data_IF_394684106275
#
_entry.id   IF_394684106275
#
_cell.length_a   1.000
_cell.length_b   1.000
_cell.length_c   1.000
_cell.angle_alpha   90.00
_cell.angle_beta   90.00
_cell.angle_gamma   90.00
#
_symmetry.space_group_name_H-M   'P 1'
#
loop_
_entity.id
_entity.type
_entity.pdbx_description
1 polymer ?
#
# COMPACT_ATOMS: atom_id res chain seq x y z
N UNK A 1 24.50 -3.09 -7.52
CA UNK A 1 25.17 -3.98 -8.34
C UNK A 1 25.30 -2.96 -9.45
N UNK A 2 26.35 -2.73 -10.38
CA UNK A 2 26.42 -2.85 -11.44
C UNK A 2 26.26 -3.34 -12.41
N UNK A 3 25.56 -3.83 -13.24
CA UNK A 3 25.96 -4.89 -14.44
C UNK A 3 26.54 -4.23 -15.58
N UNK A 4 27.27 -5.24 -16.61
CA UNK A 4 27.61 -5.24 -17.47
C UNK A 4 26.90 -4.94 -18.78
N UNK A 5 26.63 -3.62 -19.88
CA UNK A 5 26.01 -3.27 -20.29
C UNK A 5 25.13 -3.94 -21.49
N UNK A 6 26.61 -5.41 -21.76
CA UNK A 6 26.29 -6.46 -23.07
C UNK A 6 25.44 -7.87 -22.87
N UNK A 7 24.81 -7.70 -21.68
CA UNK A 7 24.04 -9.12 -21.44
C UNK A 7 22.89 -8.86 -22.41
N UNK A 8 22.27 -10.33 -23.15
CA UNK A 8 21.41 -10.34 -23.97
C UNK A 8 19.72 -10.39 -22.62
N UNK A 9 19.04 -9.78 -23.19
CA UNK A 9 17.63 -9.65 -22.37
C UNK A 9 17.01 -10.91 -21.68
N UNK A 10 17.50 -12.02 -22.09
CA UNK A 10 17.24 -13.30 -21.50
C UNK A 10 17.98 -14.17 -20.39
N UNK A 11 19.60 -13.27 -20.13
CA UNK A 11 19.84 -13.51 -19.19
C UNK A 11 19.86 -12.35 -18.00
N UNK A 12 19.71 -11.18 -18.37
CA UNK A 12 19.35 -9.95 -17.78
C UNK A 12 18.37 -10.77 -16.67
N UNK A 13 17.19 -11.00 -17.23
CA UNK A 13 16.20 -11.78 -16.69
C UNK A 13 16.19 -12.60 -15.83
N UNK A 14 16.91 -13.47 -15.76
CA UNK A 14 17.34 -14.67 -14.91
C UNK A 14 18.24 -14.13 -13.74
N UNK A 15 19.14 -12.94 -14.05
CA UNK A 15 19.52 -12.37 -13.39
C UNK A 15 18.78 -11.64 -12.43
N UNK A 16 17.76 -10.89 -12.68
CA UNK A 16 16.66 -9.84 -11.33
C UNK A 16 15.82 -11.48 -11.08
N UNK A 17 15.68 -12.34 -11.69
CA UNK A 17 14.52 -13.81 -11.32
C UNK A 17 15.49 -14.30 -10.22
N UNK A 18 16.85 -15.00 -9.87
CA UNK A 18 17.65 -15.38 -9.27
C UNK A 18 17.66 -14.13 -7.74
N UNK A 19 18.25 -12.99 -7.70
CA UNK A 19 18.61 -11.93 -7.41
C UNK A 19 17.04 -12.02 -6.17
N UNK A 20 15.76 -11.98 -7.05
CA UNK A 20 14.72 -12.12 -6.35
C UNK A 20 14.03 -13.00 -5.51
N UNK A 21 14.40 -14.47 -5.83
CA UNK A 21 14.75 -15.31 -5.19
C UNK A 21 15.55 -15.28 -4.11
N UNK A 22 16.27 -14.91 -4.03
CA UNK A 22 17.90 -14.92 -2.89
C UNK A 22 17.09 -14.09 -1.94
N UNK A 23 16.66 -12.96 -2.60
CA UNK A 23 16.00 -11.46 -1.61
C UNK A 23 14.46 -12.44 -0.55
N UNK A 24 14.16 -13.34 -1.50
CA UNK A 24 12.52 -13.74 -0.79
C UNK A 24 13.25 -14.99 0.47
N UNK A 25 14.10 -16.02 -0.52
CA UNK A 25 14.24 -16.82 0.48
C UNK A 25 15.34 -16.34 1.83
N UNK A 26 16.02 -15.24 2.05
CA UNK A 26 16.49 -14.25 2.42
C UNK A 26 15.35 -13.63 3.92
N UNK A 27 14.61 -13.47 3.60
CA UNK A 27 13.26 -13.11 4.10
C UNK A 27 12.72 -14.12 4.71
N UNK A 28 12.15 -15.26 3.93
CA UNK A 28 11.23 -16.03 4.72
C UNK A 28 11.85 -16.73 5.56
N UNK A 29 13.54 -17.23 5.33
CA UNK A 29 14.16 -18.04 6.60
C UNK A 29 14.41 -17.25 7.52
N UNK A 30 14.52 -15.82 7.38
CA UNK A 30 14.34 -14.66 8.68
C UNK A 30 12.41 -15.07 9.36
N UNK A 31 11.75 -14.93 8.41
CA UNK A 31 10.06 -14.78 9.30
C UNK A 31 10.27 -16.12 9.57
N UNK A 32 10.53 -17.12 9.53
CA UNK A 32 10.94 -18.71 10.05
C UNK A 32 11.13 -18.57 11.33
N UNK A 33 12.35 -18.09 11.28
CA UNK A 33 12.99 -18.29 12.31
C UNK A 33 12.89 -17.54 13.79
N UNK A 34 11.68 -16.74 13.26
CA UNK A 34 11.23 -15.42 13.96
C UNK A 34 9.42 -16.06 14.66
N UNK A 35 8.81 -16.97 13.82
CA UNK A 35 7.72 -17.62 13.66
C UNK A 35 7.14 -17.84 15.24
N UNK A 36 8.03 -18.72 15.67
CA UNK A 36 7.13 -18.97 17.56
C UNK A 36 6.91 -17.57 18.58
N UNK A 37 7.70 -16.40 18.32
CA UNK A 37 7.66 -15.47 18.94
C UNK A 37 6.66 -14.64 18.02
N UNK A 38 6.24 -14.38 16.88
CA UNK A 38 5.63 -13.57 16.26
C UNK A 38 4.10 -14.32 16.85
N UNK A 39 3.92 -15.78 16.92
CA UNK A 39 2.91 -16.14 17.45
C UNK A 39 2.45 -16.04 18.54
N UNK A 40 3.62 -15.95 19.68
CA UNK A 40 3.40 -15.52 21.19
C UNK A 40 2.70 -14.24 21.51
N UNK A 41 3.23 -12.98 20.33
CA UNK A 41 2.86 -11.57 20.32
C UNK A 41 1.27 -11.80 19.59
N UNK A 42 1.06 -12.63 18.42
CA UNK A 42 0.09 -12.49 18.30
C UNK A 42 -1.18 -13.03 19.05
N UNK A 43 -0.88 -13.95 19.47
CA UNK A 43 -1.99 -14.31 20.89
C UNK A 43 -2.18 -13.56 22.01
N UNK A 44 -0.70 -12.78 22.33
CA UNK A 44 -1.12 -11.83 23.24
C UNK A 44 -1.75 -10.98 22.86
N UNK A 45 -1.68 -10.33 22.43
CA UNK A 45 -2.09 -8.85 21.45
C UNK A 45 -3.52 -8.71 21.32
N UNK A 46 -3.93 -10.36 20.39
CA UNK A 46 -5.42 -10.37 19.82
C UNK A 46 -6.89 -10.36 21.04
N UNK A 47 -5.51 -11.06 22.26
CA UNK A 47 -6.13 -11.64 23.55
C UNK A 47 -6.88 -10.01 25.03
N UNK A 48 -5.34 -9.23 24.48
CA UNK A 48 -5.81 -7.91 24.78
C UNK A 48 -6.93 -7.14 24.20
N UNK A 49 -6.59 -7.46 22.26
CA UNK A 49 -7.70 -6.51 22.03
C UNK A 49 -9.12 -7.24 22.03
N UNK A 50 -9.44 -8.75 22.30
CA UNK A 50 -10.99 -8.61 23.20
C UNK A 50 -11.66 -8.13 24.26
N UNK A 51 -10.29 -8.74 25.19
CA UNK A 51 -10.60 -8.12 26.39
C UNK A 51 -10.67 -6.89 27.04
N UNK A 52 -10.15 -5.07 25.98
CA UNK A 52 -10.23 -4.29 25.93
C UNK A 52 -11.16 -3.52 25.93
N UNK A 53 -11.59 -3.28 26.99
CA UNK A 53 -13.30 -2.02 27.29
C UNK A 53 -13.09 -0.68 26.54
N UNK A 54 -11.85 0.05 26.70
CA UNK A 54 -11.62 1.49 26.40
C UNK A 54 -10.74 1.01 25.06
N UNK A 55 -11.76 1.77 24.23
CA UNK A 55 -11.49 2.24 22.77
C UNK A 55 -10.95 2.89 22.16
N UNK A 56 -9.85 3.62 23.33
CA UNK A 56 -8.89 4.27 22.72
C UNK A 56 -7.25 3.76 22.91
N UNK A 57 -7.40 2.50 23.87
CA UNK A 57 -6.28 1.55 24.07
C UNK A 57 -6.76 0.50 22.94
N UNK A 58 -7.68 0.28 22.45
CA UNK A 58 -7.96 -1.30 22.07
C UNK A 58 -8.10 -0.39 20.37
N UNK A 59 -7.65 0.93 19.93
CA UNK A 59 -7.33 1.45 18.22
C UNK A 59 -5.53 1.28 18.29
N UNK A 60 -5.11 1.52 19.60
CA UNK A 60 -3.78 1.60 19.67
C UNK A 60 -2.98 0.03 19.26
N UNK A 61 -4.51 -0.75 20.11
CA UNK A 61 -3.34 -2.63 20.42
C UNK A 61 -4.24 -2.49 18.53
N UNK A 62 -4.65 -2.51 17.72
CA UNK A 62 -5.28 -2.43 16.51
C UNK A 62 -4.24 -2.12 15.68
N UNK A 63 -3.33 -0.68 16.15
CA UNK A 63 -2.37 -0.34 15.21
C UNK A 63 -0.69 -1.09 15.36
N UNK A 64 -1.11 -1.28 16.26
CA UNK A 64 -0.10 -2.58 16.52
C UNK A 64 -0.11 -4.12 15.71
N UNK A 65 -1.52 -4.18 16.27
CA UNK A 65 -1.81 -5.48 15.15
C UNK A 65 -1.79 -5.63 13.74
N UNK A 66 -2.13 -4.53 13.28
CA UNK A 66 -1.61 -4.24 11.98
C UNK A 66 -0.39 -4.13 11.35
N UNK A 67 0.75 -3.43 12.41
CA UNK A 67 1.86 -4.08 12.25
C UNK A 67 2.59 -5.62 12.43
N UNK A 68 1.72 -6.07 13.34
CA UNK A 68 1.75 -7.83 13.07
C UNK A 68 1.53 -8.44 11.97
N UNK A 69 0.30 -8.13 11.35
CA UNK A 69 -0.41 -8.56 10.27
C UNK A 69 0.77 -8.06 9.29
N UNK A 70 1.33 -7.47 9.03
CA UNK A 70 2.90 -6.98 7.82
C UNK A 70 3.62 -8.00 7.47
N UNK A 71 3.76 -8.76 8.79
CA UNK A 71 4.24 -9.88 8.87
C UNK A 71 4.12 -10.85 8.20
N UNK A 72 2.65 -11.50 8.55
CA UNK A 72 1.86 -12.49 7.74
C UNK A 72 2.09 -12.00 6.45
N UNK A 73 2.04 -10.67 5.48
CA UNK A 73 1.98 -10.47 4.39
C UNK A 73 3.11 -11.02 3.54
N UNK A 74 3.87 -10.46 4.45
CA UNK A 74 5.50 -10.93 3.68
C UNK A 74 5.62 -12.00 3.64
N UNK A 75 5.24 -12.68 4.71
CA UNK A 75 5.31 -14.33 5.01
C UNK A 75 4.60 -14.88 3.65
N UNK A 76 3.38 -14.92 3.20
CA UNK A 76 2.81 -14.90 2.22
C UNK A 76 3.49 -14.87 1.01
N UNK A 77 3.54 -13.53 0.64
CA UNK A 77 4.43 -12.97 0.03
C UNK A 77 5.89 -13.98 -0.88
N UNK A 78 6.78 -13.60 0.58
CA UNK A 78 8.02 -14.82 0.12
C UNK A 78 7.67 -16.25 -0.13
N UNK A 79 6.25 -16.38 0.68
CA UNK A 79 5.98 -18.38 0.14
C UNK A 79 5.60 -18.62 -1.27
N UNK A 80 5.68 -17.16 -2.05
CA UNK A 80 5.14 -17.84 -2.94
C UNK A 80 6.46 -18.21 -4.07
N UNK A 81 7.16 -18.09 -3.67
CA UNK A 81 8.39 -18.35 -4.79
C UNK A 81 8.51 -20.50 -4.32
N UNK A 82 7.91 -20.70 -3.49
CA UNK A 82 7.97 -21.90 -3.25
C UNK A 82 6.68 -22.86 -3.98
N UNK A 83 6.17 -22.23 -4.82
CA UNK A 83 5.27 -22.62 -6.07
C UNK A 83 3.50 -22.14 -5.76
N UNK A 84 3.04 -21.15 -4.43
CA UNK A 84 2.13 -20.72 -4.17
C UNK A 84 1.10 -19.75 -5.04
N UNK A 85 0.06 -20.12 -5.01
CA UNK A 85 -0.88 -19.59 -6.44
C UNK A 85 -1.50 -18.46 -6.19
N UNK A 86 -0.72 -17.48 -5.27
CA UNK A 86 -0.47 -16.17 -4.32
C UNK A 86 0.77 -15.63 -4.78
N UNK A 87 0.79 -15.51 -6.67
CA UNK A 87 2.06 -14.87 -6.73
C UNK A 87 1.56 -12.84 -6.82
N UNK A 88 2.57 -13.10 -5.71
CA UNK A 88 3.08 -11.37 -5.38
C UNK A 88 1.99 -10.70 -4.96
N UNK A 89 1.96 -9.46 -3.89
CA UNK A 89 2.06 -8.29 -3.75
C UNK A 89 3.49 -7.75 -3.64
N UNK A 90 3.25 -6.10 -4.29
CA UNK A 90 5.20 -6.30 -4.29
C UNK A 90 5.24 -5.42 -2.89
N UNK A 91 6.41 -5.29 -2.37
CA UNK A 91 6.85 -5.12 -0.78
C UNK A 91 6.61 -3.47 -1.15
N UNK A 92 6.28 -2.82 -1.71
CA UNK A 92 6.48 -1.26 -1.80
C UNK A 92 5.58 -0.83 -1.32
N UNK A 93 4.29 -1.28 -1.46
CA UNK A 93 3.03 -0.60 -0.46
C UNK A 93 2.68 -0.77 0.93
N UNK A 94 3.34 -2.14 1.08
CA UNK A 94 3.46 -3.00 2.29
C UNK A 94 4.52 -1.91 3.35
N UNK A 95 5.40 -2.22 2.66
CA UNK A 95 6.96 -1.42 3.62
C UNK A 95 6.19 -0.25 3.97
N UNK A 96 5.85 0.54 3.03
CA UNK A 96 5.29 2.12 2.93
C UNK A 96 4.07 2.12 3.83
N UNK A 97 2.93 1.14 4.02
CA UNK A 97 2.31 0.90 5.35
C UNK A 97 2.79 0.82 6.39
N UNK A 98 3.50 -0.31 6.48
CA UNK A 98 4.47 -0.59 7.49
C UNK A 98 5.11 0.61 8.48
N UNK A 99 6.16 1.31 7.71
CA UNK A 99 6.50 2.71 7.98
C UNK A 99 5.98 3.83 8.09
N UNK A 100 4.01 3.75 7.46
CA UNK A 100 3.53 4.86 8.24
C UNK A 100 2.91 3.99 9.20
N UNK A 101 2.72 3.13 9.96
CA UNK A 101 2.63 2.41 10.77
C UNK A 101 2.65 2.68 12.26
N UNK A 102 4.09 2.88 11.71
CA UNK A 102 5.46 3.08 12.83
C UNK A 102 5.16 4.22 13.52
N UNK A 103 5.09 5.14 12.86
CA UNK A 103 4.81 6.14 12.83
C UNK A 103 3.99 6.92 13.47
N UNK A 104 2.79 6.30 13.21
CA UNK A 104 1.46 6.56 13.90
C UNK A 104 1.33 5.93 15.66
N UNK A 105 2.23 4.59 15.75
CA UNK A 105 2.28 4.25 16.92
C UNK A 105 3.28 5.14 17.85
N UNK A 106 4.20 5.45 17.55
CA UNK A 106 5.09 6.20 18.41
C UNK A 106 4.50 7.03 18.26
N UNK A 107 3.78 7.90 17.70
CA UNK A 107 3.46 9.63 17.61
C UNK A 107 2.13 9.22 18.90
N UNK A 108 1.65 8.36 18.69
CA UNK A 108 0.66 8.09 19.64
C UNK A 108 1.13 7.42 20.94
N UNK A 109 1.98 7.26 21.45
CA UNK A 109 2.53 6.72 22.40
C UNK A 109 3.33 7.80 22.78
N UNK A 110 4.23 8.75 21.94
CA UNK A 110 5.02 9.70 22.60
C UNK A 110 3.98 10.85 23.00
N UNK A 111 2.79 11.06 22.29
CA UNK A 111 1.63 12.10 22.92
C UNK A 111 0.88 11.54 24.40
N UNK A 112 0.89 10.37 24.61
CA UNK A 112 0.55 9.63 26.32
C UNK A 112 1.92 10.26 27.06
N UNK A 113 3.18 10.29 26.87
CA UNK A 113 4.53 10.52 27.63
C UNK A 113 4.57 12.12 27.66
N UNK A 114 4.08 13.07 26.61
CA UNK A 114 4.18 14.58 26.96
C UNK A 114 2.68 15.33 27.69
N UNK A 115 1.10 14.07 27.53
CA UNK A 115 0.28 15.05 28.07
C UNK A 115 0.67 14.22 29.64
N UNK A 116 0.88 12.99 29.94
CA UNK A 116 1.50 12.74 31.28
C UNK A 116 2.80 13.18 32.20
N UNK A 117 3.46 14.15 31.41
CA UNK A 117 4.79 14.48 31.73
C UNK A 117 5.95 13.37 32.06
N UNK A 118 5.96 12.28 31.21
CA UNK A 118 6.97 11.36 31.76
C UNK A 118 8.13 11.35 31.24
N UNK A 119 8.67 12.50 30.35
CA UNK A 119 9.66 12.13 29.68
C UNK A 119 11.08 11.98 30.60
N UNK A 120 11.28 11.86 31.74
CA UNK A 120 11.83 11.60 32.37
C UNK A 120 12.21 9.96 33.12
N UNK A 121 11.23 9.16 32.42
CA UNK A 121 10.50 8.04 33.52
C UNK A 121 11.39 6.95 32.29
N UNK A 122 11.70 5.66 33.06
CA UNK A 122 12.15 4.38 32.72
C UNK A 122 11.65 4.55 31.90
N UNK A 123 10.48 4.33 31.68
CA UNK A 123 9.39 3.71 30.74
C UNK A 123 9.60 4.48 29.79
N UNK A 124 9.90 6.29 29.75
CA UNK A 124 10.40 6.85 28.03
C UNK A 124 11.54 6.40 27.70
N UNK A 125 12.37 6.35 28.69
CA UNK A 125 14.01 5.16 27.99
C UNK A 125 13.78 3.76 27.11
N UNK A 126 12.68 3.30 27.87
CA UNK A 126 12.19 2.08 26.98
C UNK A 126 11.71 2.35 25.57
N UNK A 127 10.72 3.16 25.67
CA UNK A 127 10.35 3.96 24.50
C UNK A 127 11.12 4.13 23.85
N UNK A 128 12.25 4.99 24.06
CA UNK A 128 13.17 5.78 23.13
C UNK A 128 14.35 4.34 22.53
N UNK A 129 14.42 3.86 23.31
CA UNK A 129 15.51 2.40 23.06
C UNK A 129 14.19 1.47 21.75
N UNK A 130 13.23 1.45 22.00
CA UNK A 130 12.44 0.43 21.13
C UNK A 130 12.21 1.42 20.04
N UNK A 131 11.89 2.84 19.91
CA UNK A 131 11.46 3.76 18.76
C UNK A 131 13.24 3.94 17.68
N UNK A 132 14.24 3.37 18.88
CA UNK A 132 15.67 3.48 18.01
C UNK A 132 15.92 2.19 16.71
N UNK A 133 15.28 1.01 17.24
CA UNK A 133 15.68 -0.70 16.32
C UNK A 133 15.41 -0.01 15.01
N UNK A 134 14.03 1.12 14.26
CA UNK A 134 13.77 1.21 13.72
C UNK A 134 13.83 2.93 12.89
N UNK A 135 14.62 3.38 13.41
CA UNK A 135 14.94 4.64 13.16
C UNK A 135 15.05 5.29 11.51
N UNK A 136 15.75 4.22 11.05
CA UNK A 136 16.64 3.92 9.44
C UNK A 136 15.31 3.93 8.79
N UNK A 137 14.15 3.15 9.00
CA UNK A 137 13.49 2.56 8.35
C UNK A 137 12.11 4.13 8.29
N UNK A 138 12.21 4.90 9.31
CA UNK A 138 11.17 6.03 9.51
C UNK A 138 12.03 7.29 9.22
N UNK A 139 13.18 7.23 8.53
CA UNK A 139 14.10 8.37 7.97
C UNK A 139 13.55 8.46 6.93
N UNK A 140 13.88 7.07 6.04
CA UNK A 140 13.41 6.80 4.93
C UNK A 140 11.81 7.31 4.35
N UNK A 141 11.27 7.37 5.08
CA UNK A 141 9.89 7.96 4.79
C UNK A 141 9.83 9.63 3.95
N UNK A 142 10.69 10.29 4.93
CA UNK A 142 10.57 11.88 4.48
C UNK A 142 11.70 12.06 2.74
N UNK A 143 11.82 10.96 2.18
CA UNK A 143 12.54 10.69 0.96
C UNK A 143 10.94 10.45 -0.13
N UNK A 144 10.46 9.41 0.64
CA UNK A 144 9.65 8.63 -0.16
C UNK A 144 7.95 9.40 -0.54
N UNK A 145 7.56 10.56 0.43
CA UNK A 145 6.75 11.62 0.65
C UNK A 145 6.87 12.60 -0.61
N UNK A 146 7.78 13.24 -0.75
CA UNK A 146 7.95 14.52 -1.03
C UNK A 146 9.25 14.34 -2.55
N UNK A 147 10.02 13.40 -2.62
CA UNK A 147 11.04 13.26 -3.83
C UNK A 147 10.39 12.04 -5.05
N UNK A 148 11.06 11.76 -5.62
CA UNK A 148 11.27 10.55 -6.48
C UNK A 148 11.44 9.89 -5.83
N UNK A 149 10.29 8.94 -5.64
CA UNK A 149 10.12 7.52 -4.49
C UNK A 149 10.86 6.73 -5.28
N UNK A 150 12.12 5.67 -4.49
CA UNK A 150 13.23 5.17 -4.61
C UNK A 150 12.27 4.09 -5.36
N UNK A 151 11.08 3.63 -5.08
CA UNK A 151 9.93 2.63 -6.00
C UNK A 151 10.06 3.88 -7.25
N UNK A 152 10.14 4.47 -8.24
CA UNK A 152 10.45 5.22 -9.05
C UNK A 152 11.71 5.59 -9.75
N UNK A 153 12.86 5.26 -9.50
CA UNK A 153 14.23 5.19 -9.68
C UNK A 153 14.79 3.49 -9.97
N UNK A 154 13.79 2.87 -9.25
CA UNK A 154 14.29 1.05 -10.07
C UNK A 154 15.06 0.45 -8.96
N UNK A 155 14.72 1.33 -7.47
CA UNK A 155 15.66 0.21 -6.34
C UNK A 155 14.67 -0.41 -5.40
N UNK A 156 13.83 -0.89 -5.73
CA UNK A 156 13.44 -2.46 -5.32
C UNK A 156 14.18 -3.20 -4.16
N UNK A 157 15.33 -3.40 -5.22
CA UNK A 157 16.76 -3.84 -4.21
C UNK A 157 16.81 -3.11 -3.34
N UNK A 158 17.04 -2.11 -3.07
CA UNK A 158 17.37 -0.70 -1.63
C UNK A 158 16.28 -1.18 -0.75
N UNK A 159 15.21 -1.26 -0.90
CA UNK A 159 14.04 -1.36 -0.34
C UNK A 159 13.96 -2.95 0.49
N UNK A 160 14.19 -4.17 -0.39
CA UNK A 160 14.24 -5.24 0.25
C UNK A 160 15.46 -5.46 1.06
N UNK A 161 16.29 -4.79 1.02
CA UNK A 161 17.80 -4.94 1.76
C UNK A 161 17.60 -4.07 2.90
N UNK A 162 16.70 -3.04 3.67
CA UNK A 162 16.12 -2.62 4.47
C UNK A 162 15.53 -3.41 5.48
N UNK A 163 14.43 -4.49 4.64
CA UNK A 163 13.74 -5.29 5.09
C UNK A 163 14.69 -6.24 6.22
N UNK A 164 14.17 -5.86 7.83
CA UNK A 164 15.35 -6.90 8.57
C UNK A 164 13.67 -7.14 9.26
N UNK A 165 13.28 -8.68 8.99
CA UNK A 165 12.19 -9.35 10.21
C UNK A 165 12.39 -8.88 11.56
N UNK A 166 13.86 -10.07 12.05
CA UNK A 166 13.77 -9.50 13.76
C UNK A 166 13.93 -8.31 13.63
N UNK A 167 14.35 -7.12 13.84
CA UNK A 167 14.08 -6.14 14.41
C UNK A 167 12.82 -5.19 14.30
N UNK A 168 11.85 -5.72 13.00
CA UNK A 168 10.57 -5.52 13.05
C UNK A 168 9.60 -6.24 13.89
N UNK A 169 10.11 -7.81 14.51
CA UNK A 169 9.77 -8.20 15.78
C UNK A 169 10.16 -7.42 16.88
N UNK A 170 11.26 -7.50 16.99
CA UNK A 170 11.73 -6.72 18.31
C UNK A 170 10.93 -5.81 18.37
N UNK A 171 10.58 -4.84 17.44
CA UNK A 171 9.99 -3.37 17.88
C UNK A 171 8.61 -3.70 18.03
N UNK A 172 7.84 -4.49 17.11
CA UNK A 172 6.09 -4.99 17.73
C UNK A 172 5.99 -5.67 18.98
N UNK A 173 7.07 -6.61 19.24
CA UNK A 173 6.79 -7.33 20.80
C UNK A 173 7.26 -5.79 22.03
N UNK A 174 8.19 -5.23 21.30
CA UNK A 174 8.69 -4.07 22.46
C UNK A 174 7.87 -2.90 22.99
N UNK A 175 7.28 -2.85 21.74
CA UNK A 175 5.75 -1.29 21.76
C UNK A 175 4.41 -2.17 22.18
N UNK A 176 4.22 -2.89 21.82
CA UNK A 176 3.47 -4.32 22.74
C UNK A 176 3.53 -4.23 24.34
N UNK A 177 4.64 -4.41 24.71
CA UNK A 177 5.02 -4.67 26.44
C UNK A 177 4.67 -3.28 26.74
N UNK A 178 5.45 -2.24 26.11
CA UNK A 178 5.32 -0.86 26.67
C UNK A 178 4.14 -0.54 26.70
N UNK A 179 3.09 -0.73 25.73
CA UNK A 179 2.08 -0.32 25.86
C UNK A 179 1.12 -1.18 26.91
N UNK A 180 1.51 -2.28 26.84
CA UNK A 180 0.50 -3.01 28.17
C UNK A 180 1.28 -2.35 29.48
N UNK A 181 2.57 -2.26 30.14
CA UNK A 181 2.63 -1.46 30.94
C UNK A 181 2.14 0.09 31.37
N UNK A 182 2.11 0.74 29.71
CA UNK A 182 1.25 1.86 30.22
C UNK A 182 -0.21 1.54 30.45
N UNK A 183 -0.50 0.82 30.10
CA UNK A 183 -2.05 0.18 30.21
C UNK A 183 -2.48 -0.24 31.71
N UNK A 184 -1.58 -0.58 32.36
CA UNK A 184 -0.99 -0.91 34.19
C UNK A 184 -0.86 0.35 34.98
N UNK A 185 -0.24 1.03 34.74
CA UNK A 185 -0.12 2.22 35.30
C UNK A 185 -1.24 3.09 34.49
N UNK A 186 -2.03 2.98 33.88
CA UNK A 186 -3.32 3.97 33.99
C UNK A 186 -2.94 4.62 33.38
N UNK A 187 -2.26 5.02 32.17
CA UNK A 187 -1.43 6.42 31.57
C UNK A 187 -2.40 6.44 30.52
N UNK A 188 -3.43 5.86 29.92
CA UNK A 188 -3.95 5.31 28.85
C UNK A 188 -5.40 5.79 29.01
N UNK A 189 -5.70 7.17 29.54
CA UNK A 189 -7.26 7.77 30.05
C UNK A 189 -7.38 8.86 28.97
N UNK A 190 -8.63 8.65 28.20
CA UNK A 190 -9.07 9.53 26.61
C UNK A 190 -10.01 9.02 26.33
N UNK A 191 -11.13 10.02 25.63
CA UNK A 191 -11.98 9.64 24.26
C UNK A 191 -10.67 9.97 23.39
N UNK A 192 -10.85 9.16 22.59
CA UNK A 192 -10.14 9.03 21.25
C UNK A 192 -10.86 9.68 20.33
N UNK A 193 -10.65 10.94 19.02
CA UNK A 193 -11.53 11.09 17.97
C UNK A 193 -11.17 10.17 16.96
N UNK A 194 -12.27 9.29 17.27
CA UNK A 194 -12.47 8.57 15.44
C UNK A 194 -12.98 8.77 14.69
N UNK A 195 -11.99 8.68 13.52
CA UNK A 195 -12.76 9.01 11.78
C UNK A 195 -14.06 8.18 11.61
N UNK A 196 -15.06 9.45 11.63
CA UNK A 196 -16.60 9.45 10.72
C UNK A 196 -16.36 8.84 9.21
N UNK A 197 -16.36 7.71 8.95
CA UNK A 197 -16.58 7.86 7.52
C UNK A 197 -18.26 8.39 7.02
N UNK A 198 -18.15 9.35 5.69
CA UNK A 198 -19.41 9.80 5.50
C UNK A 198 -19.16 9.42 3.70
N UNK A 199 -19.75 8.15 3.48
CA UNK A 199 -19.73 8.53 1.96
C UNK A 199 -21.06 7.63 1.87
N UNK A 200 -21.56 7.36 0.71
CA UNK A 200 -23.12 6.84 -0.03
C UNK A 200 -22.76 5.61 0.32
N UNK A 201 -23.51 4.64 1.29
CA UNK A 201 -23.99 3.42 0.76
C UNK A 201 -24.40 2.98 -0.72
N UNK A 202 -23.26 2.27 -1.35
CA UNK A 202 -23.79 1.30 -2.73
C UNK A 202 -24.01 0.22 -2.80
N UNK A 203 -25.24 -0.05 -3.25
CA UNK A 203 -25.49 -1.90 -2.83
C UNK A 203 -24.34 -2.99 -3.48
N UNK A 204 -24.42 -4.10 -2.81
CA UNK A 204 -23.79 -4.99 -3.15
C UNK A 204 -23.70 -5.27 -4.94
N UNK A 205 -25.23 -5.65 -5.40
CA UNK A 205 -24.97 -5.63 -6.88
C UNK A 205 -24.59 -4.82 -7.53
N UNK A 206 -24.58 -3.20 -7.35
CA UNK A 206 -23.72 -2.39 -7.88
C UNK A 206 -22.46 -2.37 -7.50
N UNK A 207 -21.97 -2.61 -6.26
CA UNK A 207 -20.62 -2.81 -6.73
C UNK A 207 -19.98 -4.01 -7.08
N UNK A 208 -20.72 -5.33 -7.00
CA UNK A 208 -20.11 -6.46 -8.33
C UNK A 208 -20.26 -6.09 -9.90
N UNK A 209 -21.42 -5.09 -10.21
CA UNK A 209 -20.90 -4.49 -11.44
C UNK A 209 -19.56 -4.20 -12.19
N UNK A 210 -19.77 -2.81 -10.72
CA UNK A 210 -18.68 -2.09 -11.34
C UNK A 210 -17.73 -2.74 -10.98
N UNK A 211 -17.19 -3.69 -10.21
CA UNK A 211 -15.95 -4.63 -10.14
C UNK A 211 -15.79 -5.55 -11.28
N UNK A 212 -16.91 -6.08 -11.98
CA UNK A 212 -16.99 -6.45 -13.11
C UNK A 212 -16.60 -5.76 -14.56
N UNK A 213 -16.74 -4.05 -14.70
CA UNK A 213 -16.68 -3.57 -15.36
C UNK A 213 -15.14 -2.55 -15.16
N UNK A 214 -14.79 -2.63 -13.98
CA UNK A 214 -13.07 -2.63 -13.49
C UNK A 214 -12.01 -4.11 -14.28
N UNK A 215 -12.96 -4.95 -14.12
CA UNK A 215 -11.68 -6.31 -14.33
C UNK A 215 -11.59 -6.22 -16.22
N UNK A 216 -12.34 -5.63 -17.14
CA UNK A 216 -12.06 -5.85 -18.39
C UNK A 216 -11.09 -4.14 -18.53
N UNK A 217 -11.07 -3.59 -17.88
CA UNK A 217 -10.58 -2.42 -18.08
C UNK A 217 -8.78 -2.54 -17.52
N UNK A 218 -8.95 -3.62 -16.26
CA UNK A 218 -7.96 -4.04 -15.63
C UNK A 218 -6.83 -5.14 -16.64
N UNK A 219 -7.28 -5.85 -17.19
CA UNK A 219 -7.13 -6.91 -18.24
C UNK A 219 -6.48 -5.93 -19.70
N UNK A 220 -6.87 -5.17 -20.08
CA UNK A 220 -6.61 -3.97 -20.94
C UNK A 220 -5.41 -3.28 -20.39
N UNK A 221 -5.58 -2.82 -19.15
CA UNK A 221 -4.23 -2.13 -18.64
C UNK A 221 -2.76 -3.67 -18.54
N UNK A 222 -3.42 -4.75 -17.98
CA UNK A 222 -2.14 -5.66 -18.30
C UNK A 222 -1.59 -5.90 -19.46
N UNK A 223 -2.45 -6.02 -20.49
CA UNK A 223 -1.70 -6.75 -21.83
C UNK A 223 -0.96 -4.88 -22.32
N UNK A 224 -1.21 -3.66 -21.96
CA UNK A 224 -0.35 -2.79 -22.49
C UNK A 224 0.63 -2.82 -21.84
N UNK A 225 0.87 -2.57 -20.40
CA UNK A 225 1.94 -3.31 -19.04
C UNK A 225 3.02 -4.15 -20.04
N UNK A 226 2.39 -5.54 -19.97
CA UNK A 226 2.80 -6.55 -20.49
C UNK A 226 3.73 -6.32 -22.19
N UNK A 227 3.26 -5.59 -22.71
CA UNK A 227 3.72 -5.13 -24.05
C UNK A 227 4.96 -3.97 -23.83
N UNK A 228 4.74 -3.28 -23.02
CA UNK A 228 6.02 -1.94 -22.71
C UNK A 228 7.22 -2.83 -21.88
N UNK A 229 6.72 -4.26 -21.39
CA UNK A 229 7.84 -5.29 -20.61
C UNK A 229 8.10 -5.69 -21.53
N UNK A 230 7.91 -6.28 -22.39
CA UNK A 230 8.71 -7.35 -23.59
C UNK A 230 9.57 -6.02 -24.48
N UNK A 231 9.11 -4.87 -24.73
CA UNK A 231 10.10 -3.87 -25.73
C UNK A 231 11.15 -3.40 -24.85
N UNK A 232 10.82 -2.76 -22.98
CA UNK A 232 11.80 -2.64 -22.37
C UNK A 232 13.11 -4.17 -22.47
N UNK A 233 12.47 -5.23 -22.20
CA UNK A 233 13.41 -6.32 -22.25
C UNK A 233 14.33 -6.57 -24.20
N UNK A 234 13.50 -5.80 -25.13
CA UNK A 234 14.31 -5.85 -26.36
C UNK A 234 15.35 -4.70 -26.38
N UNK A 235 14.57 -3.65 -25.79
CA UNK A 235 15.39 -2.21 -26.06
C UNK A 235 16.42 -1.75 -25.75
N UNK A 236 16.45 -2.41 -24.23
CA UNK A 236 16.87 -1.74 -22.70
C UNK A 236 16.62 0.13 -22.70
N UNK A 237 15.15 0.39 -23.25
CA UNK A 237 15.01 1.98 -22.80
C UNK A 237 13.20 2.01 -23.00
N UNK A 238 13.19 2.69 -21.81
CA UNK A 238 11.93 2.93 -21.32
C UNK A 238 12.29 4.54 -20.67
N UNK A 239 11.37 5.49 -21.75
CA UNK A 239 11.53 6.74 -21.30
C UNK A 239 10.95 6.78 -19.87
N UNK A 240 10.88 8.42 -19.61
CA UNK A 240 10.14 8.65 -17.99
C UNK A 240 8.95 8.52 -18.03
N UNK A 241 7.59 8.96 -18.91
CA UNK A 241 6.56 8.85 -19.34
C UNK A 241 6.56 7.53 -19.57
N UNK A 242 6.66 6.15 -19.87
CA UNK A 242 6.72 4.87 -19.97
C UNK A 242 6.84 4.00 -18.54
N UNK A 243 7.95 4.94 -17.78
CA UNK A 243 8.46 4.37 -16.31
C UNK A 243 6.86 5.01 -15.58
N UNK A 244 6.60 5.89 -15.43
CA UNK A 244 5.22 6.39 -14.88
C UNK A 244 4.19 5.69 -15.42
N UNK A 245 3.94 5.58 -16.78
CA UNK A 245 2.33 4.31 -16.74
C UNK A 245 2.81 2.48 -15.90
N UNK A 246 4.03 2.46 -16.55
CA UNK A 246 4.34 0.95 -15.82
C UNK A 246 4.13 1.34 -14.35
N UNK A 247 4.62 1.61 -13.63
CA UNK A 247 4.25 1.87 -11.83
C UNK A 247 2.43 2.09 -11.65
N UNK A 248 1.84 3.28 -11.97
CA UNK A 248 0.57 3.53 -12.43
C UNK A 248 -0.19 2.01 -12.08
N UNK A 249 0.17 1.46 -13.25
CA UNK A 249 -0.42 0.09 -13.92
C UNK A 249 -0.14 -1.17 -12.27
N UNK A 250 0.89 -1.10 -11.90
CA UNK A 250 1.11 -1.88 -11.04
C UNK A 250 0.96 -1.59 -9.65
N UNK A 251 0.40 -0.25 -8.95
CA UNK A 251 -0.50 0.35 -8.35
C UNK A 251 -2.02 -0.22 -8.15
N UNK A 252 -2.32 0.00 -9.84
CA UNK A 252 -4.08 -0.71 -10.19
C UNK A 252 -4.27 -1.86 -9.45
N UNK A 253 -3.00 -2.70 -10.20
CA UNK A 253 -2.57 -4.06 -9.72
C UNK A 253 -2.80 -4.62 -8.44
N UNK A 254 -2.11 -3.89 -7.69
CA UNK A 254 -2.39 -4.02 -6.30
C UNK A 254 -2.87 -3.39 -5.32
N UNK A 255 -4.27 -2.90 -5.50
CA UNK A 255 -5.33 -2.29 -5.63
C UNK A 255 -6.11 -3.13 -5.85
N UNK A 256 -6.40 -4.02 -7.10
CA UNK A 256 -7.20 -4.83 -6.91
C UNK A 256 -7.02 -6.33 -6.66
N UNK A 257 -5.55 -6.48 -6.46
CA UNK A 257 -5.57 -7.90 -5.66
C UNK A 257 -5.82 -7.47 -4.01
N UNK A 258 -5.89 -6.31 -3.47
CA UNK A 258 -6.07 -5.94 -2.11
C UNK A 258 -7.48 -6.15 -2.34
N UNK A 259 -8.36 -5.36 -3.42
CA UNK A 259 -10.39 -5.70 -3.65
C UNK A 259 -10.36 -7.15 -3.34
N UNK A 260 -9.65 -7.29 -4.14
CA UNK A 260 -10.10 -9.02 -4.40
C UNK A 260 -10.11 -10.03 -2.88
N UNK A 261 -9.17 -9.39 -1.96
CA UNK A 261 -8.92 -10.24 -0.55
C UNK A 261 -10.34 -9.78 0.21
N UNK A 262 -10.90 -8.72 0.29
CA UNK A 262 -11.59 -7.71 0.88
C UNK A 262 -13.28 -8.41 0.64
N UNK A 263 -13.30 -8.92 -0.70
CA UNK A 263 -14.49 -9.33 -1.17
C UNK A 263 -14.46 -11.07 -1.25
N UNK A 264 -13.31 -11.72 -1.03
CA UNK A 264 -13.54 -12.90 -1.16
C UNK A 264 -13.95 -13.86 0.11
N UNK A 265 -13.85 -13.17 0.90
CA UNK A 265 -13.94 -13.67 2.32
C UNK A 265 -15.29 -14.11 2.42
N UNK A 266 -16.59 -14.07 1.88
CA UNK A 266 -18.18 -14.06 2.32
C UNK A 266 -18.28 -15.18 2.01
N UNK A 267 -17.20 -16.29 1.51
CA UNK A 267 -17.88 -17.87 1.00
C UNK A 267 -16.71 -18.46 1.18
N UNK A 268 -15.34 -18.25 1.34
CA UNK A 268 -14.11 -19.32 1.12
C UNK A 268 -13.47 -19.68 2.56
N UNK A 269 -13.58 -20.82 3.36
CA UNK A 269 -12.85 -21.28 4.37
C UNK A 269 -11.17 -20.55 4.31
N UNK A 270 -10.98 -20.20 5.29
CA UNK A 270 -9.38 -19.72 6.03
C UNK A 270 -8.75 -20.23 4.95
N UNK A 271 -7.84 -18.93 4.74
CA UNK A 271 -6.06 -18.95 4.68
C UNK A 271 -5.82 -19.68 5.68
N UNK A 272 -6.02 -20.84 6.01
CA UNK A 272 -5.75 -22.38 7.05
C UNK A 272 -4.38 -22.52 6.87
N UNK A 273 -3.28 -20.84 7.30
CA UNK A 273 -1.59 -20.90 7.84
C UNK A 273 -1.36 -19.36 8.15
N UNK A 274 -1.69 -18.76 8.90
CA UNK A 274 -1.40 -17.61 9.47
C UNK A 274 0.02 -17.94 10.26
N UNK A 275 1.06 -17.03 9.54
CA UNK A 275 2.57 -17.29 10.24
C UNK A 275 2.45 -16.96 11.98
N UNK A 276 1.69 -15.65 12.11
CA UNK A 276 1.09 -14.87 13.90
C UNK A 276 0.34 -15.72 14.58
N UNK A 277 0.04 -16.79 13.81
CA UNK A 277 -1.18 -17.66 14.09
C UNK A 277 -2.64 -16.60 14.76
N UNK A 278 -2.76 -15.32 13.96
CA UNK A 278 -3.89 -14.63 14.16
C UNK A 278 -5.21 -15.04 12.89
N UNK A 279 -6.33 -15.45 13.92
CA UNK A 279 -7.56 -15.16 12.68
C UNK A 279 -7.62 -13.96 12.30
N UNK A 280 -7.43 -14.01 10.74
CA UNK A 280 -7.57 -12.83 10.04
C UNK A 280 -8.82 -12.40 9.98
N UNK A 281 -8.80 -10.57 10.81
CA UNK A 281 -9.73 -9.88 9.76
C UNK A 281 -9.27 -9.52 8.65
N UNK A 282 -9.02 -9.73 7.65
CA UNK A 282 -8.61 -9.61 6.30
C UNK A 282 -9.18 -8.35 6.11
N UNK A 283 -10.39 -8.25 5.79
CA UNK A 283 -11.16 -6.86 5.90
C UNK A 283 -10.88 -5.52 6.21
N UNK A 284 -10.06 -5.56 7.36
CA UNK A 284 -9.67 -4.34 7.96
C UNK A 284 -7.91 -3.90 7.33
N UNK A 285 -7.31 -4.75 7.56
CA UNK A 285 -5.89 -4.81 6.80
C UNK A 285 -5.83 -4.04 5.40
N UNK A 286 -7.12 -4.99 4.27
CA UNK A 286 -6.61 -4.52 2.97
C UNK A 286 -7.76 -3.53 2.86
N UNK A 287 -8.52 -2.77 3.28
CA UNK A 287 -9.11 -2.01 3.45
C UNK A 287 -8.22 -0.79 3.47
N UNK A 288 -7.14 -0.94 4.45
CA UNK A 288 -6.24 0.13 5.09
C UNK A 288 -4.95 0.28 4.12
N UNK A 289 -4.65 -1.15 3.77
CA UNK A 289 -3.76 -1.13 2.55
C UNK A 289 -4.23 -0.77 1.08
N UNK A 290 -5.55 -0.22 1.06
CA UNK A 290 -6.06 0.12 -0.36
C UNK A 290 -6.38 1.32 -0.30
N UNK A 291 -6.64 2.31 0.92
CA UNK A 291 -6.64 3.49 1.10
C UNK A 291 -5.32 3.88 0.44
N UNK A 292 -4.02 3.20 1.24
CA UNK A 292 -2.26 3.68 1.25
C UNK A 292 -2.56 3.58 -0.33
N UNK A 293 -2.64 2.49 -1.05
CA UNK A 293 -2.51 2.51 -2.92
C UNK A 293 -2.94 3.56 -3.03
N UNK A 294 -4.45 3.61 -2.82
CA UNK A 294 -5.09 5.04 -4.04
C UNK A 294 -4.44 6.24 -4.11
N UNK A 295 -4.02 6.69 -2.26
CA UNK A 295 -3.34 7.84 -2.00
C UNK A 295 -2.19 7.82 -2.82
N UNK A 296 -1.09 7.10 -3.01
CA UNK A 296 -0.60 6.52 -4.12
C UNK A 296 -0.40 7.01 -5.48
N UNK A 297 -1.54 6.32 -5.75
CA UNK A 297 -1.77 6.30 -7.55
C UNK A 297 -2.38 8.14 -7.52
N UNK A 298 -2.52 8.26 -6.68
CA UNK A 298 -2.61 10.00 -6.66
C UNK A 298 -1.52 10.77 -6.84
N UNK A 299 -0.86 10.95 -6.05
CA UNK A 299 0.79 11.11 -5.47
C UNK A 299 1.48 11.10 -6.61
N UNK A 300 1.63 10.03 -7.35
CA UNK A 300 2.38 9.48 -9.32
C UNK A 300 1.27 10.56 -10.13
N UNK A 301 -0.31 10.54 -10.06
CA UNK A 301 -0.81 11.59 -11.46
C UNK A 301 -0.28 12.63 -10.99
N UNK A 302 -0.08 13.03 -9.74
CA UNK A 302 0.43 14.60 -9.82
C UNK A 302 1.90 14.51 -10.32
N UNK A 303 2.31 13.62 -9.61
CA UNK A 303 4.06 13.54 -10.55
C UNK A 303 3.96 13.82 -12.20
N UNK A 304 3.57 12.87 -12.65
CA UNK A 304 3.56 12.55 -14.31
C UNK A 304 2.52 13.63 -14.53
N UNK A 305 1.66 14.72 -14.44
CA UNK A 305 1.07 15.65 -14.57
C UNK A 305 1.88 17.20 -14.59
N UNK A 306 2.54 17.15 -13.41
CA UNK A 306 3.87 18.18 -12.94
C UNK A 306 4.64 18.33 -14.08
N UNK A 307 5.17 16.83 -14.32
CA UNK A 307 6.51 16.62 -15.68
C UNK A 307 6.02 16.77 -16.78
N UNK A 308 4.28 16.40 -17.51
CA UNK A 308 4.33 16.21 -18.50
C UNK A 308 3.90 17.93 -18.95
N UNK A 309 3.50 18.85 -18.04
CA UNK A 309 3.09 20.14 -18.31
C UNK A 309 3.59 20.80 -18.04
N UNK A 310 5.10 20.50 -17.43
CA UNK A 310 5.95 21.66 -17.14
C UNK A 310 5.60 22.67 -15.79
N UNK A 311 4.76 22.38 -14.82
CA UNK A 311 4.27 23.45 -13.85
C UNK A 311 4.77 24.29 -13.47
N UNK A 312 6.11 24.26 -13.06
CA UNK A 312 7.00 24.41 -12.26
C UNK A 312 6.76 25.56 -10.98
N UNK A 313 5.78 24.64 -10.23
CA UNK A 313 5.25 24.81 -8.92
C UNK A 313 6.23 24.04 -7.93
N UNK A 314 5.89 24.35 -6.68
CA UNK A 314 6.89 24.04 -5.82
C UNK A 314 6.45 22.42 -4.90
N UNK A 315 5.22 22.24 -5.12
CA UNK A 315 4.67 21.02 -4.89
C UNK A 315 4.18 20.16 -5.99
N UNK A 316 4.43 18.48 -5.84
CA UNK A 316 3.87 17.74 -6.86
C UNK A 316 2.65 17.03 -6.44
N UNK A 317 1.75 17.03 -5.42
CA UNK A 317 1.17 16.01 -5.23
C UNK A 317 0.06 16.54 -6.14
N UNK A 318 -1.02 15.35 -6.82
CA UNK A 318 -1.94 15.84 -7.19
C UNK A 318 -3.08 17.18 -7.47
N UNK A 319 -3.22 17.26 -5.81
CA UNK A 319 -4.33 18.85 -5.34
C UNK A 319 -3.49 19.59 -6.26
N UNK A 320 -1.78 19.86 -5.51
CA UNK A 320 -1.20 21.07 -5.98
C UNK A 320 -1.30 21.40 -7.54
N UNK A 321 -1.11 20.21 -7.63
CA UNK A 321 -1.05 20.09 -9.36
C UNK A 321 -2.32 20.50 -10.29
N UNK A 322 -3.08 19.76 -9.81
CA UNK A 322 -4.81 20.00 -10.32
C UNK A 322 -5.11 21.21 -10.08
N UNK A 323 -5.24 22.59 -9.15
CA UNK A 323 -5.37 23.22 -8.78
C UNK A 323 -4.29 24.69 -9.96
N UNK A 324 -3.31 24.40 -10.24
CA UNK A 324 -2.25 24.58 -11.00
C UNK A 324 -2.84 24.75 -12.30
N UNK A 325 -3.43 23.65 -12.69
CA UNK A 325 -3.68 23.27 -14.48
C UNK A 325 -4.56 24.25 -14.56
N UNK A 326 -6.01 24.10 -13.45
CA UNK A 326 -7.15 24.72 -12.96
C UNK A 326 -7.16 26.49 -13.46
N UNK A 327 -5.85 26.81 -13.03
CA UNK A 327 -5.85 28.06 -12.63
C UNK A 327 -5.50 28.58 -13.96
N UNK A 328 -4.29 27.48 -14.67
CA UNK A 328 -3.71 28.35 -15.80
C UNK A 328 -4.46 27.86 -17.66
N UNK A 329 -5.50 26.99 -17.17
CA UNK A 329 -6.27 26.43 -18.56
C UNK A 329 -7.48 27.43 -18.45
N UNK A 330 -7.85 28.22 -19.56
CA UNK A 330 -9.06 29.23 -20.23
C UNK A 330 -9.29 28.02 -21.48
N UNK A 331 -10.21 27.47 -20.99
CA UNK A 331 -10.90 26.45 -22.28
C UNK A 331 -10.46 24.88 -23.17
N UNK A 332 -9.37 25.11 -23.47
CA UNK A 332 -8.62 24.46 -24.36
C UNK A 332 -8.13 22.56 -23.71
N UNK A 333 -8.41 22.16 -22.29
CA UNK A 333 -7.81 21.23 -21.33
C UNK A 333 -8.15 19.94 -22.46
N UNK A 334 -7.40 18.69 -22.52
CA UNK A 334 -7.78 17.70 -23.32
C UNK A 334 -9.16 16.93 -22.01
N UNK A 335 -9.36 16.28 -22.72
CA UNK A 335 -10.79 15.26 -21.58
C UNK A 335 -10.20 14.85 -20.51
N UNK A 336 -8.78 14.48 -20.74
CA UNK A 336 -8.28 13.55 -19.61
C UNK A 336 -7.85 14.67 -18.32
N UNK A 337 -8.05 15.74 -18.43
CA UNK A 337 -7.56 16.41 -18.04
C UNK A 337 -9.11 17.18 -16.82
N UNK A 338 -9.48 16.95 -17.93
CA UNK A 338 -10.93 17.57 -17.00
C UNK A 338 -11.44 16.77 -16.40
N UNK A 339 -11.44 15.34 -16.76
CA UNK A 339 -11.72 14.14 -15.77
C UNK A 339 -10.87 14.11 -14.41
N UNK A 340 -9.61 14.34 -14.60
CA UNK A 340 -9.13 14.39 -13.47
C UNK A 340 -9.32 16.01 -12.54
N UNK A 341 -9.21 17.34 -12.89
CA UNK A 341 -9.95 18.26 -12.39
C UNK A 341 -11.69 17.72 -11.88
N UNK A 342 -12.29 17.11 -12.51
CA UNK A 342 -13.72 16.91 -11.96
C UNK A 342 -13.64 15.32 -11.08
N UNK A 343 -12.81 15.04 -11.35
CA UNK A 343 -12.21 13.67 -9.78
C UNK A 343 -11.70 14.31 -8.51
N UNK A 344 -11.13 15.58 -8.96
CA UNK A 344 -10.41 16.56 -7.56
C UNK A 344 -11.88 17.40 -6.86
N UNK A 345 -12.46 17.31 -7.42
CA UNK A 345 -13.57 18.20 -7.08
C UNK A 345 -15.34 16.73 -6.75
N UNK A 346 -14.82 15.84 -7.02
CA UNK A 346 -15.59 14.47 -6.29
C UNK A 346 -15.44 14.48 -4.74
N UNK A 347 -16.97 13.59 -4.35
CA UNK A 347 -17.05 13.14 -3.05
C UNK A 347 -16.00 12.13 -2.21
N UNK A 348 -15.94 11.33 -4.01
CA UNK A 348 -15.21 10.00 -3.72
C UNK A 348 -13.56 10.71 -3.28
N UNK A 349 -12.61 11.30 -3.80
CA UNK A 349 -11.52 12.07 -3.82
C UNK A 349 -11.34 13.05 -2.30
N UNK A 350 -12.31 13.55 -1.87
CA UNK A 350 -12.66 14.31 -0.76
C UNK A 350 -12.79 13.49 0.18
N UNK A 351 -13.33 12.47 0.49
CA UNK A 351 -13.42 11.75 1.59
C UNK A 351 -12.32 11.11 1.18
N UNK A 352 -11.81 10.15 0.25
CA UNK A 352 -10.45 8.75 0.88
C UNK A 352 -8.84 10.40 1.03
N UNK A 353 -9.33 11.12 0.88
CA UNK A 353 -8.47 12.68 1.09
C UNK A 353 -8.20 12.59 2.62
N UNK A 354 -9.63 13.16 2.78
CA UNK A 354 -9.80 13.23 4.46
C UNK A 354 -9.28 12.46 5.10
N UNK A 355 -9.70 10.95 4.51
CA UNK A 355 -9.50 10.10 5.73
C UNK A 355 -7.78 9.31 5.86
N UNK A 356 -7.02 9.21 4.63
CA UNK A 356 -5.71 9.47 4.34
C UNK A 356 -5.35 10.21 5.46
N UNK A 357 -5.68 11.82 5.37
CA UNK A 357 -4.69 12.74 6.02
C UNK A 357 -5.15 12.76 7.72
N UNK A 358 -6.42 11.71 7.97
CA UNK A 358 -6.45 11.80 9.54
C UNK A 358 -5.75 10.50 9.97
N UNK A 359 -5.49 9.53 9.29
CA UNK A 359 -4.80 8.25 9.70
C UNK A 359 -3.16 9.21 9.65
N UNK A 360 -2.83 9.37 9.23
CA UNK A 360 -1.24 9.75 8.78
C UNK A 360 -1.10 11.07 9.70
N UNK A 361 -1.41 11.96 9.75
CA UNK A 361 -0.98 13.23 10.44
C UNK A 361 -1.92 13.91 11.19
N UNK A 362 -3.06 13.41 11.39
CA UNK A 362 -3.53 13.70 12.97
C UNK A 362 -3.49 12.74 14.02
N UNK A 363 -3.17 11.38 13.26
CA UNK A 363 -2.96 9.75 14.26
C UNK A 363 -3.93 9.31 14.72
N UNK A 364 -5.30 10.01 13.74
CA UNK A 364 -6.26 9.67 14.45
C UNK A 364 -7.27 7.76 13.87
N UNK A 365 -7.97 7.58 14.89
CA UNK A 365 -8.03 5.94 14.61
C UNK A 365 -9.14 6.12 13.87
N UNK A 366 -9.89 4.38 13.08
CA UNK A 366 -10.53 4.30 12.08
C UNK A 366 -11.59 2.78 12.80
N UNK A 367 -13.00 2.69 12.84
CA UNK A 367 -13.39 1.94 13.26
C UNK A 367 -13.91 0.86 11.74
N UNK A 368 -12.91 0.22 11.20
CA UNK A 368 -12.99 0.02 9.69
C UNK A 368 -14.13 -1.21 9.59
N UNK A 369 -14.59 -2.07 10.93
CA UNK A 369 -15.80 -2.86 11.19
C UNK A 369 -16.97 -1.79 11.11
N UNK A 370 -17.32 -0.86 12.05
CA UNK A 370 -18.06 0.22 11.97
C UNK A 370 -18.52 0.52 10.64
N UNK A 371 -17.55 0.71 10.07
CA UNK A 371 -17.72 1.73 8.46
C UNK A 371 -17.72 0.52 7.65
N UNK A 372 -17.85 -0.19 7.49
CA UNK A 372 -17.38 -1.37 6.40
C UNK A 372 -18.07 -0.95 5.21
N UNK A 373 -19.21 -0.85 5.24
CA UNK A 373 -19.98 -1.08 3.65
C UNK A 373 -19.68 0.36 3.27
N UNK A 374 -19.86 1.57 3.94
CA UNK A 374 -19.16 2.67 3.40
C UNK A 374 -17.88 2.74 3.27
N UNK A 375 -16.83 1.96 3.56
CA UNK A 375 -15.66 2.03 3.07
C UNK A 375 -15.44 0.84 1.75
N UNK A 376 -16.26 -0.38 1.79
CA UNK A 376 -16.26 -1.14 0.81
C UNK A 376 -17.02 -0.10 -0.53
N UNK A 377 -18.26 0.62 -0.49
CA UNK A 377 -18.72 1.36 -1.54
C UNK A 377 -17.72 2.26 -1.65
N UNK A 378 -16.66 3.25 -1.19
CA UNK A 378 -15.90 4.36 -1.57
C UNK A 378 -14.38 3.50 -2.01
N UNK A 379 -13.72 2.84 -1.69
CA UNK A 379 -13.23 1.92 -2.41
C UNK A 379 -13.42 1.28 -3.89
N UNK A 380 -14.52 0.79 -3.86
CA UNK A 380 -14.98 0.58 -5.11
C UNK A 380 -15.36 1.05 -6.08
N UNK A 381 -15.88 2.25 -6.40
CA UNK A 381 -16.14 3.36 -6.84
C UNK A 381 -14.36 4.12 -7.39
N UNK A 382 -13.68 3.98 -5.79
CA UNK A 382 -12.42 4.90 -6.78
C UNK A 382 -11.48 3.91 -7.08
N UNK A 383 -11.51 2.61 -6.85
CA UNK A 383 -11.12 1.61 -7.96
C UNK A 383 -11.60 1.45 -9.71
N UNK A 384 -12.68 1.66 -9.87
CA UNK A 384 -12.98 1.58 -11.26
C UNK A 384 -12.92 3.23 -11.34
N UNK A 385 -12.83 4.58 -10.99
CA UNK A 385 -12.67 5.71 -11.57
C UNK A 385 -10.85 5.74 -11.79
N UNK A 386 -10.32 5.23 -10.86
CA UNK A 386 -8.76 5.16 -11.23
C UNK A 386 -8.56 4.03 -12.28
N UNK A 387 -8.39 3.01 -12.77
CA UNK A 387 -8.61 2.25 -13.29
C UNK A 387 -8.97 2.78 -14.98
N UNK A 388 -10.30 4.00 -15.04
CA UNK A 388 -10.35 4.29 -15.61
C UNK A 388 -9.21 5.31 -16.46
N UNK A 389 -9.16 5.54 -15.58
CA UNK A 389 -7.86 7.29 -15.80
C UNK A 389 -6.63 7.01 -16.26
N UNK A 390 -5.88 5.53 -15.48
CA UNK A 390 -4.57 4.61 -15.44
C UNK A 390 -4.96 4.38 -17.24
N UNK A 391 -6.14 3.56 -17.57
CA UNK A 391 -6.42 3.17 -18.33
C UNK A 391 -6.10 3.97 -20.08
N UNK A 392 -6.88 5.25 -19.32
CA UNK A 392 -6.81 6.48 -20.59
C UNK A 392 -5.06 6.70 -21.06
N UNK A 393 -4.58 6.70 -19.96
CA UNK A 393 -3.04 7.29 -19.96
C UNK A 393 -2.38 6.33 -20.66
N UNK A 394 -2.66 5.30 -20.46
CA UNK A 394 -1.75 4.03 -21.37
C UNK A 394 -2.09 4.07 -22.42
N UNK A 395 -3.78 4.29 -23.16
CA UNK A 395 -3.91 4.40 -24.49
C UNK A 395 -3.41 5.61 -25.03
N UNK A 396 -3.59 6.74 -24.57
CA UNK A 396 -2.47 8.64 -24.89
C UNK A 396 -1.01 8.03 -25.10
N UNK A 397 -0.36 7.11 -24.52
CA UNK A 397 0.93 6.81 -24.43
C UNK A 397 0.72 6.13 -25.30
N UNK A 398 0.55 4.77 -25.87
CA UNK A 398 0.44 3.88 -27.07
C UNK A 398 0.16 4.19 -28.83
N UNK A 399 -1.09 5.87 -28.44
CA UNK A 399 -1.29 6.63 -29.41
C UNK A 399 0.14 7.33 -30.17
N UNK A 400 0.19 8.37 -28.66
CA UNK A 400 1.54 9.08 -29.36
C UNK A 400 2.80 8.50 -29.77
N UNK A 401 3.23 7.12 -29.47
CA UNK A 401 4.28 6.09 -30.22
C UNK A 401 3.95 5.26 -31.18
N UNK A 402 3.24 5.01 -31.29
CA UNK A 402 2.27 4.53 -32.24
C UNK A 402 2.70 2.93 -32.17
N UNK A 403 2.00 2.54 -30.95
CA UNK A 403 1.93 1.37 -30.41
C UNK A 403 0.69 0.13 -30.34
N UNK A 404 1.22 -0.73 -30.39
CA UNK A 404 0.03 -1.78 -30.75
C UNK A 404 0.19 -3.15 -29.55
N UNK A 405 -0.56 -3.50 -28.83
CA UNK A 405 -0.42 -4.49 -28.62
C UNK A 405 -0.61 -6.02 -28.61
N UNK A 406 0.73 -6.24 -28.49
CA UNK A 406 1.13 -8.06 -29.89
C UNK A 406 -0.09 -8.60 -29.19
N UNK A 407 -0.31 -10.23 -30.11
CA UNK A 407 -0.80 -11.15 -29.90
C UNK A 407 -0.12 -11.79 -28.44
N UNK A 408 1.52 -11.75 -28.28
CA UNK A 408 1.67 -12.47 -27.42
C UNK A 408 1.57 -11.97 -25.70
N UNK A 409 1.59 -10.42 -25.85
CA UNK A 409 1.13 -9.64 -24.73
C UNK A 409 -0.78 -10.50 -24.50
N UNK A 410 -1.15 -10.37 -25.39
CA UNK A 410 -2.47 -11.17 -25.06
C UNK A 410 -2.82 -12.30 -24.37
N UNK A 411 -2.09 -13.08 -25.13
CA UNK A 411 -1.53 -14.64 -24.82
C UNK A 411 -1.35 -14.55 -23.03
N UNK A 412 -0.26 -14.20 -23.10
CA UNK A 412 0.18 -14.24 -21.49
C UNK A 412 -0.78 -13.87 -20.61
N UNK A 413 -1.38 -12.54 -20.52
CA UNK A 413 -2.57 -12.17 -20.24
C UNK A 413 -3.46 -12.77 -19.66
N UNK A 414 -4.57 -13.77 -21.55
CA UNK A 414 -5.17 -14.43 -20.96
C UNK A 414 -5.02 -16.17 -20.09
N UNK A 415 -3.71 -16.58 -20.56
CA UNK A 415 -3.04 -17.49 -19.71
C UNK A 415 -2.96 -16.99 -18.10
N UNK A 416 -2.87 -16.08 -17.75
CA UNK A 416 -2.33 -15.60 -16.03
C UNK A 416 -3.76 -15.38 -15.44
N UNK A 417 -4.84 -15.05 -16.57
CA UNK A 417 -6.27 -14.92 -15.60
C UNK A 417 -7.43 -15.70 -16.07
N UNK A 418 -7.12 -16.81 -16.85
CA UNK A 418 -7.89 -18.37 -17.16
C UNK A 418 -8.07 -18.80 -15.60
N UNK A 419 -6.82 -19.00 -14.92
CA UNK A 419 -6.76 -19.21 -13.59
C UNK A 419 -7.55 -18.70 -12.41
N UNK A 420 -8.32 -17.06 -12.57
CA UNK A 420 -8.36 -16.63 -11.96
C UNK A 420 -10.31 -16.38 -12.00
N UNK A 421 -11.28 -17.03 -12.07
CA UNK A 421 -12.87 -16.14 -11.81
C UNK A 421 -12.71 -16.24 -10.58
N UNK A 422 -13.44 -14.50 -10.35
CA UNK A 422 -14.21 -14.23 -8.61
C UNK A 422 -15.14 -15.11 -8.55
#
# INVERSE_FOLDING_TARGET
>A
MKYPDKLSSLDKQRLYDKQTEYDYRRILNSLRDNSETVKIIGTSLNNAIIDMENESIKYLLEDIMHLLQTLDYLFDSCSSIEGSNVKFLPHTAFFREYVTTLKVVDGKIYDIFNERKLKDSELFKEFCNISELILKEKNWRNQIEHNIDPFYDGDYFEIINEVNVEKMVLYIGGIFDLSMKLIDANYLKGKVENIKVTYKIVPLSERIQTMSRANKLQIGINEMLCEISHRVMENNKLDDEGKNIIDLGFKYLELNKSLLIVYKDEESEYVNQSYSGLKREHYQYFVRMSISIIYRIFDKLGLYLYKKMDLRIKKSYFKAVIDSIDKKNNNNSSLLIKDLSDLRGSTEYIEMSRIRQNIAHKKLSLDFNRSSEEMRSLITNMFDIVGSIIYSLSEEYFENNSLSVSNRSKSEVAQNSIGKKL
#
